data_IF_833612223634
#
_entry.id   IF_833612223634
#
_cell.length_a   1.000
_cell.length_b   1.000
_cell.length_c   1.000
_cell.angle_alpha   90.00
_cell.angle_beta   90.00
_cell.angle_gamma   90.00
#
_symmetry.space_group_name_H-M   'P 1'
#
loop_
_entity.id
_entity.type
_entity.pdbx_description
1 polymer ?
#
# COMPACT_ATOMS: atom_id res chain seq x y z
N UNK A 1 2.91 18.33 11.68
CA UNK A 1 3.83 16.99 11.89
C UNK A 1 4.95 17.23 10.12
N UNK A 2 6.14 16.52 10.24
CA UNK A 2 7.45 17.00 9.87
C UNK A 2 6.88 16.82 7.79
N UNK A 3 7.23 17.79 7.07
CA UNK A 3 7.24 17.50 5.77
C UNK A 3 8.66 17.37 5.03
N UNK A 4 8.47 16.51 3.82
CA UNK A 4 10.18 16.84 3.24
C UNK A 4 9.45 17.17 1.63
N UNK A 5 10.26 18.04 0.87
CA UNK A 5 10.21 18.41 -0.24
C UNK A 5 10.93 17.12 -1.32
N UNK A 6 10.03 16.40 -1.84
CA UNK A 6 10.07 15.20 -2.71
C UNK A 6 9.97 15.16 -3.79
N UNK A 7 10.73 15.31 -4.98
CA UNK A 7 10.61 15.43 -6.13
C UNK A 7 9.67 16.07 -6.32
N UNK A 8 9.50 17.37 -6.47
CA UNK A 8 8.43 18.61 -6.58
C UNK A 8 7.36 18.36 -6.15
N UNK A 9 6.58 17.62 -4.94
CA UNK A 9 5.86 17.25 -3.90
C UNK A 9 6.35 17.72 -2.46
N UNK A 10 5.31 17.87 -1.52
CA UNK A 10 5.79 18.13 -0.04
C UNK A 10 5.16 16.69 0.88
N UNK A 11 5.64 15.78 1.02
CA UNK A 11 5.13 14.64 1.36
C UNK A 11 5.42 14.82 3.09
N UNK A 12 4.09 14.45 3.68
CA UNK A 12 3.78 14.46 4.71
C UNK A 12 4.52 13.19 5.76
N UNK A 13 5.43 13.35 6.73
CA UNK A 13 6.01 11.68 6.90
C UNK A 13 5.53 11.80 8.84
N UNK A 14 6.09 10.93 9.25
CA UNK A 14 6.67 10.66 10.41
C UNK A 14 8.01 9.48 10.73
N UNK A 15 8.34 10.15 11.84
CA UNK A 15 9.25 8.77 12.15
C UNK A 15 9.23 7.87 13.94
N UNK A 16 9.10 7.08 14.24
CA UNK A 16 8.50 6.53 15.60
C UNK A 16 9.58 5.13 16.04
N UNK A 17 10.09 5.28 17.30
CA UNK A 17 10.58 4.05 17.43
C UNK A 17 12.06 4.00 17.57
N UNK A 18 12.61 2.73 17.50
CA UNK A 18 14.26 2.89 17.23
C UNK A 18 14.38 0.81 16.73
N UNK A 19 15.59 0.89 16.67
CA UNK A 19 15.78 -0.72 15.90
C UNK A 19 16.02 -0.34 14.41
N UNK A 20 15.08 -1.42 14.18
CA UNK A 20 15.47 -1.88 12.36
C UNK A 20 14.66 -1.23 11.42
N UNK A 21 14.93 -0.53 11.09
CA UNK A 21 14.04 0.70 9.60
C UNK A 21 13.49 0.05 8.94
N UNK A 22 12.00 0.52 9.40
CA UNK A 22 10.93 0.19 8.47
C UNK A 22 9.92 1.53 7.83
N UNK A 23 10.69 1.30 6.12
CA UNK A 23 9.64 2.60 5.62
C UNK A 23 8.15 1.96 4.91
N UNK A 24 7.28 2.67 5.17
CA UNK A 24 5.89 1.92 5.05
C UNK A 24 4.79 2.76 4.52
N UNK A 25 4.37 2.18 3.03
CA UNK A 25 3.25 2.86 2.17
C UNK A 25 2.38 2.46 2.39
N UNK A 26 1.42 2.94 2.31
CA UNK A 26 -0.36 2.69 2.61
C UNK A 26 -0.58 2.06 1.12
N UNK A 27 -2.10 1.59 1.70
CA UNK A 27 -3.04 1.57 0.14
C UNK A 27 -3.55 2.88 -0.68
N UNK A 28 -3.93 2.52 -2.16
CA UNK A 28 -4.43 3.44 -2.94
C UNK A 28 -5.92 3.89 -2.16
N UNK A 29 -6.29 4.90 -2.19
CA UNK A 29 -6.81 6.22 -1.12
C UNK A 29 -7.55 5.58 0.24
N UNK A 30 -6.04 5.50 0.95
CA UNK A 30 -5.75 5.95 2.24
C UNK A 30 -4.76 6.34 2.55
N UNK A 31 -4.28 7.07 3.47
CA UNK A 31 -3.65 7.41 4.26
C UNK A 31 -2.96 7.04 6.01
N UNK A 32 -2.09 7.67 6.29
CA UNK A 32 -1.29 7.29 7.46
C UNK A 32 -2.43 7.43 8.57
N UNK A 33 -3.39 8.33 8.77
CA UNK A 33 -4.38 8.82 9.52
C UNK A 33 -5.58 7.51 9.38
N UNK A 34 -5.98 7.64 8.08
CA UNK A 34 -6.58 5.93 7.90
C UNK A 34 -6.17 4.75 8.70
N UNK A 35 -4.86 4.45 8.68
CA UNK A 35 -4.32 3.50 8.96
C UNK A 35 -4.86 3.30 10.74
N UNK A 36 -4.57 4.54 10.75
CA UNK A 36 -4.96 4.61 12.42
C UNK A 36 -6.21 4.54 13.17
N UNK A 37 -7.30 4.17 12.58
CA UNK A 37 -8.63 4.02 12.77
C UNK A 37 -8.88 2.26 12.45
N UNK A 38 -9.53 1.60 13.60
CA UNK A 38 -9.42 0.26 13.85
C UNK A 38 -10.71 -0.54 12.57
N UNK A 39 -10.73 -1.62 12.19
CA UNK A 39 -9.67 -2.22 12.40
C UNK A 39 -8.06 -2.15 11.41
N UNK A 40 -7.31 -1.71 12.03
CA UNK A 40 -5.57 -1.67 11.99
C UNK A 40 -5.44 -2.58 10.92
N UNK A 41 -4.44 -2.78 9.74
CA UNK A 41 -3.27 -3.49 9.06
C UNK A 41 -2.61 -3.68 10.18
N UNK A 42 -1.98 -2.67 10.41
CA UNK A 42 -1.16 -2.89 11.55
C UNK A 42 -1.08 -2.44 12.78
N UNK A 43 -0.67 -2.41 14.07
CA UNK A 43 -0.65 -1.84 15.22
C UNK A 43 0.64 -1.08 15.13
N UNK A 44 0.27 0.38 14.86
CA UNK A 44 1.62 1.12 14.60
C UNK A 44 2.67 1.56 16.16
N UNK A 45 1.59 1.43 17.36
CA UNK A 45 1.73 1.85 18.62
C UNK A 45 2.64 0.70 19.38
N UNK A 46 2.06 -0.73 18.63
CA UNK A 46 3.22 -2.03 19.10
C UNK A 46 4.11 -2.29 18.34
N UNK A 47 4.12 -1.75 16.96
CA UNK A 47 5.17 -1.67 15.88
C UNK A 47 6.30 -0.61 16.10
N UNK A 48 5.97 0.41 16.80
CA UNK A 48 6.72 1.18 17.17
C UNK A 48 7.89 1.29 18.27
N UNK A 49 7.59 -0.15 19.81
CA UNK A 49 7.96 -0.07 21.01
C UNK A 49 9.55 -1.34 20.03
N UNK A 50 9.05 -2.09 18.83
CA UNK A 50 10.33 -3.10 18.21
C UNK A 50 11.22 -2.44 17.06
N UNK A 51 10.91 -1.29 16.06
CA UNK A 51 11.08 -1.21 15.11
C UNK A 51 11.14 0.37 15.06
N UNK A 52 12.05 0.74 14.14
CA UNK A 52 12.20 2.29 13.70
C UNK A 52 11.68 2.71 12.53
N UNK A 53 10.01 3.10 12.58
CA UNK A 53 9.30 3.21 11.63
C UNK A 53 8.68 4.26 11.16
N UNK A 54 9.20 4.63 9.49
CA UNK A 54 8.48 5.78 8.57
C UNK A 54 7.78 5.58 8.18
N UNK A 55 6.32 6.60 8.55
CA UNK A 55 5.78 6.07 7.40
C UNK A 55 5.24 7.46 6.95
N UNK A 56 4.36 7.32 5.74
CA UNK A 56 4.52 8.69 5.06
C UNK A 56 3.37 8.82 4.02
N UNK A 57 2.27 9.95 3.78
CA UNK A 57 1.17 10.27 3.05
C UNK A 57 1.88 9.92 1.47
N UNK A 58 1.49 9.32 0.35
CA UNK A 58 2.22 8.97 -0.63
C UNK A 58 1.37 10.51 -1.34
N UNK A 59 2.46 10.61 -2.15
CA UNK A 59 1.96 11.77 -3.39
C UNK A 59 0.25 11.66 -3.75
N UNK A 60 -0.55 12.74 -3.37
CA UNK A 60 -1.42 12.86 -4.32
C UNK A 60 -2.76 12.40 -2.56
N UNK A 61 -1.85 11.49 -1.40
CA UNK A 61 -2.79 11.33 -0.52
C UNK A 61 -2.83 11.82 0.93
N UNK A 62 -3.77 11.97 1.66
CA UNK A 62 -3.83 12.76 2.84
C UNK A 62 -3.25 14.50 2.57
N UNK A 63 -2.41 14.43 3.83
CA UNK A 63 -1.37 16.09 3.61
C UNK A 63 -0.04 16.29 2.76
N UNK A 64 -0.18 14.99 1.96
CA UNK A 64 1.09 14.93 1.37
C UNK A 64 0.46 15.82 0.02
N UNK A 65 1.37 16.56 -0.50
CA UNK A 65 1.36 17.26 -2.22
C UNK A 65 0.95 16.51 -3.35
N UNK A 66 0.39 16.97 -4.12
CA UNK A 66 -0.19 16.20 -5.28
C UNK A 66 0.58 16.86 -6.50
N UNK A 67 0.25 16.33 -7.65
CA UNK A 67 0.61 17.01 -9.34
C UNK A 67 -0.41 16.64 -10.09
N UNK A 68 -0.81 17.48 -11.11
CA UNK A 68 -2.08 17.55 -11.44
C UNK A 68 -1.69 16.39 -13.07
N UNK A 69 -0.83 15.78 -13.45
CA UNK A 69 0.02 14.43 -14.23
C UNK A 69 -0.29 13.28 -13.55
N UNK A 70 -1.36 12.60 -14.12
CA UNK A 70 -1.66 11.02 -13.42
C UNK A 70 -0.53 10.28 -13.43
N UNK A 71 0.58 10.88 -14.33
CA UNK A 71 1.68 9.80 -14.87
C UNK A 71 2.39 9.89 -13.03
N UNK A 72 2.16 11.27 -12.52
CA UNK A 72 3.17 11.39 -11.26
C UNK A 72 2.68 10.06 -10.38
N UNK A 73 1.31 9.10 -10.64
CA UNK A 73 1.03 8.44 -9.14
C UNK A 73 1.27 6.62 -9.82
N UNK A 74 1.85 6.75 -10.86
CA UNK A 74 2.49 5.33 -11.21
C UNK A 74 3.54 4.78 -10.07
N UNK A 75 3.31 3.67 -10.26
CA UNK A 75 3.69 2.89 -8.98
C UNK A 75 5.45 2.35 -8.94
N UNK A 76 5.83 2.83 -9.73
CA UNK A 76 7.66 3.20 -10.23
C UNK A 76 7.72 4.72 -10.01
N UNK A 77 7.07 5.30 -10.15
CA UNK A 77 7.60 6.86 -9.68
C UNK A 77 7.07 6.82 -8.10
N UNK A 78 6.23 6.49 -7.57
CA UNK A 78 5.91 6.59 -6.48
C UNK A 78 7.12 5.79 -5.20
N UNK A 79 7.47 4.86 -6.20
CA UNK A 79 8.81 3.98 -5.47
C UNK A 79 9.95 4.56 -5.23
N UNK A 80 10.12 5.87 -6.31
CA UNK A 80 11.20 6.98 -6.48
C UNK A 80 11.24 7.71 -5.35
N UNK A 81 9.37 8.38 -4.94
CA UNK A 81 9.49 9.09 -3.79
C UNK A 81 9.98 8.26 -2.66
N UNK A 82 9.57 7.23 -2.56
CA UNK A 82 10.14 6.68 -1.22
C UNK A 82 11.33 6.27 -0.56
N UNK A 83 12.19 6.28 -2.04
CA UNK A 83 13.81 6.27 -2.09
C UNK A 83 14.24 7.66 -1.76
N UNK A 84 13.70 9.00 -2.52
CA UNK A 84 13.99 9.98 -2.15
C UNK A 84 13.99 10.37 -0.79
N UNK A 85 12.67 9.70 -0.20
CA UNK A 85 12.54 10.19 1.47
C UNK A 85 13.25 9.39 1.68
N UNK A 86 13.78 8.00 2.02
CA UNK A 86 14.47 7.55 2.84
C UNK A 86 16.33 8.51 2.39
N UNK A 87 16.66 9.18 1.37
CA UNK A 87 17.80 9.86 1.25
C UNK A 87 17.76 10.83 2.48
N UNK A 88 16.42 11.60 2.04
CA UNK A 88 16.31 12.83 2.85
C UNK A 88 16.16 13.09 4.52
N UNK A 89 15.79 11.45 4.76
CA UNK A 89 16.14 11.34 6.16
C UNK A 89 17.33 10.58 6.37
N UNK A 90 18.19 10.23 5.79
CA UNK A 90 19.34 9.70 6.05
C UNK A 90 19.57 8.33 6.30
N UNK A 91 18.55 7.54 5.70
CA UNK A 91 18.59 6.10 5.94
C UNK A 91 19.18 5.41 4.48
N UNK A 92 20.20 4.84 4.55
CA UNK A 92 21.10 4.52 3.78
C UNK A 92 20.33 2.81 3.42
N UNK A 93 20.17 2.03 4.47
CA UNK A 93 19.43 0.96 4.07
C UNK A 93 18.01 0.45 5.11
N UNK A 94 17.35 -0.19 4.10
CA UNK A 94 15.71 -0.21 5.12
C UNK A 94 14.97 -1.32 4.90
N UNK A 95 13.93 -1.97 5.52
CA UNK A 95 12.76 -3.09 5.24
C UNK A 95 11.80 -1.54 4.45
N UNK A 96 11.51 -2.32 3.42
CA UNK A 96 10.54 -1.61 2.38
C UNK A 96 9.53 -2.27 2.53
N UNK A 97 8.23 -1.78 3.53
CA UNK A 97 7.01 -2.65 3.29
C UNK A 97 5.66 -1.39 3.16
N UNK A 98 4.55 -1.97 2.89
CA UNK A 98 3.30 -1.32 2.62
C UNK A 98 1.80 -2.15 2.22
N UNK A 99 0.93 -1.65 2.48
CA UNK A 99 -0.25 -2.16 2.09
C UNK A 99 -0.82 -1.80 0.85
N UNK A 100 -1.61 -2.98 -0.12
CA UNK A 100 -1.90 -2.67 -0.99
C UNK A 100 -0.79 -2.11 -2.34
N UNK A 101 -1.05 -0.52 -2.77
CA UNK A 101 -0.02 0.32 -3.47
C UNK A 101 1.10 0.18 -2.38
N UNK A 102 0.93 -0.04 -1.47
CA UNK A 102 2.33 0.30 -0.82
C UNK A 102 3.28 -0.85 -0.74
N UNK A 103 2.48 -2.18 -1.32
CA UNK A 103 3.31 -3.62 -1.92
C UNK A 103 4.11 -2.92 -3.20
N UNK A 104 3.21 -2.44 -3.96
CA UNK A 104 3.94 -2.37 -5.60
C UNK A 104 5.17 -1.41 -5.52
N UNK A 105 4.67 -0.28 -4.38
CA UNK A 105 5.56 0.86 -4.33
C UNK A 105 7.03 -0.07 -3.93
N UNK A 106 7.01 -0.98 -2.70
CA UNK A 106 8.28 -1.66 -2.11
C UNK A 106 8.78 -2.75 -3.36
N UNK A 107 8.18 -2.99 -4.18
CA UNK A 107 8.91 -4.14 -5.24
C UNK A 107 9.17 -3.58 -6.18
N UNK A 108 8.48 -2.26 -6.20
CA UNK A 108 9.52 -1.41 -7.39
C UNK A 108 10.23 -0.81 -7.02
N UNK A 109 10.74 0.11 -5.48
CA UNK A 109 11.86 -0.03 -4.81
C UNK A 109 13.08 -0.85 -4.78
N UNK A 110 12.91 -2.64 -4.39
CA UNK A 110 13.58 -3.45 -4.06
C UNK A 110 14.34 -3.42 -5.79
N UNK A 111 13.48 -3.08 -6.86
CA UNK A 111 14.18 -3.45 -8.30
C UNK A 111 14.75 -2.15 -8.43
N UNK A 112 14.74 -0.99 -8.26
CA UNK A 112 15.52 0.19 -8.61
C UNK A 112 16.50 0.42 -7.91
N UNK A 113 16.48 -0.52 -6.76
CA UNK A 113 17.92 -0.26 -5.78
C UNK A 113 17.69 -0.96 -5.00
N UNK A 114 18.44 -2.43 -5.45
CA UNK A 114 17.99 -4.03 -4.61
C UNK A 114 19.54 -3.64 -3.21
N UNK A 115 20.15 -2.53 -3.60
CA UNK A 115 21.15 -2.62 -2.35
C UNK A 115 20.72 -1.95 -1.22
N UNK A 116 19.89 -1.15 -1.30
CA UNK A 116 18.81 -0.46 -0.61
C UNK A 116 18.09 -1.03 0.56
N UNK A 117 17.42 -2.09 -0.02
CA UNK A 117 16.44 -3.10 0.35
C UNK A 117 16.54 -4.38 1.12
N UNK A 118 16.72 -4.29 2.36
CA UNK A 118 17.36 -5.29 3.27
C UNK A 118 15.96 -6.31 3.42
N UNK A 119 15.22 -6.27 3.67
CA UNK A 119 13.61 -7.15 3.70
C UNK A 119 12.00 -6.22 3.07
N UNK A 120 11.54 -7.22 2.49
CA UNK A 120 9.93 -6.77 2.09
C UNK A 120 9.29 -7.00 3.52
N UNK A 121 8.25 -6.00 3.48
CA UNK A 121 7.05 -6.56 4.41
C UNK A 121 5.60 -6.23 3.20
N UNK A 122 4.90 -7.37 2.39
CA UNK A 122 4.12 -6.90 1.72
C UNK A 122 2.58 -7.48 1.90
N UNK A 123 1.85 -6.48 2.69
CA UNK A 123 0.32 -6.39 2.85
C UNK A 123 -0.43 -6.14 1.73
N UNK A 124 -1.25 -7.59 2.09
CA UNK A 124 -2.53 -7.06 0.96
C UNK A 124 -2.27 -6.74 -0.54
N UNK A 125 -1.05 -7.64 -1.25
CA UNK A 125 -0.73 -7.93 -2.81
C UNK A 125 -2.42 -6.78 -3.67
N UNK A 126 -2.36 -6.52 -4.61
CA UNK A 126 -2.92 -6.27 -5.18
C UNK A 126 -3.44 -6.62 -6.43
N UNK A 127 -4.21 -6.73 -7.59
CA UNK A 127 -4.14 -6.99 -8.57
C UNK A 127 -3.00 -6.90 -9.16
N UNK A 128 -2.25 -8.15 -9.69
CA UNK A 128 -1.14 -7.52 -10.55
C UNK A 128 -1.03 -8.29 -12.37
N UNK A 129 -0.15 -7.81 -12.86
CA UNK A 129 -0.23 -8.56 -14.49
C UNK A 129 -1.40 -9.25 -15.05
N UNK A 130 -1.94 -10.46 -15.37
CA UNK A 130 -2.93 -10.91 -16.00
C UNK A 130 -3.99 -10.34 -15.29
N UNK A 131 -4.64 -10.33 -14.38
CA UNK A 131 -5.21 -10.02 -13.43
C UNK A 131 -5.57 -8.04 -13.06
N UNK A 132 -4.50 -7.39 -13.81
CA UNK A 132 -4.70 -5.91 -13.91
C UNK A 132 -5.24 -5.39 -14.61
N UNK A 133 -5.26 -5.98 -15.74
CA UNK A 133 -6.10 -5.45 -17.24
C UNK A 133 -7.48 -5.03 -16.40
N UNK A 134 -7.94 -5.81 -16.23
CA UNK A 134 -9.56 -5.63 -15.76
C UNK A 134 -9.74 -4.61 -14.71
N UNK A 135 -8.62 -4.60 -13.74
CA UNK A 135 -8.62 -3.37 -12.82
C UNK A 135 -8.41 -1.90 -12.89
N UNK A 136 -7.28 -2.11 -13.63
CA UNK A 136 -6.92 -0.79 -14.94
C UNK A 136 -8.20 -0.29 -15.59
N UNK A 137 -9.32 -0.78 -15.76
CA UNK A 137 -10.38 -0.54 -16.87
C UNK A 137 -11.32 0.22 -15.90
N UNK A 138 -11.14 -0.76 -14.71
CA UNK A 138 -12.26 -0.17 -13.30
C UNK A 138 -11.86 1.01 -12.91
N UNK A 139 -10.52 1.58 -12.49
CA UNK A 139 -10.01 2.34 -11.83
C UNK A 139 -10.01 3.88 -13.03
N UNK A 140 -9.69 3.50 -14.54
CA UNK A 140 -10.48 4.54 -15.42
C UNK A 140 -11.54 5.23 -15.21
N UNK A 141 -12.33 4.20 -15.14
CA UNK A 141 -13.78 4.53 -14.88
C UNK A 141 -14.13 4.66 -13.65
N UNK A 142 -13.71 4.62 -12.70
CA UNK A 142 -13.68 4.89 -11.27
C UNK A 142 -13.44 6.69 -11.29
N UNK A 143 -11.88 6.85 -12.19
CA UNK A 143 -11.60 8.51 -12.53
C UNK A 143 -12.20 9.17 -13.34
N UNK A 144 -12.84 8.80 -14.33
CA UNK A 144 -13.80 9.57 -14.66
C UNK A 144 -15.20 9.82 -14.26
N UNK A 145 -16.01 8.67 -13.81
CA UNK A 145 -17.02 9.23 -12.48
C UNK A 145 -17.05 10.04 -11.94
N UNK A 146 -16.05 10.04 -10.99
CA UNK A 146 -15.43 11.24 -9.97
C UNK A 146 -15.59 12.68 -10.55
N UNK A 147 -14.63 12.44 -11.77
CA UNK A 147 -14.60 14.11 -12.53
C UNK A 147 -15.89 14.74 -12.59
N UNK A 148 -17.17 13.13 -13.28
CA UNK A 148 -18.83 14.04 -14.30
C UNK A 148 -19.43 13.77 -12.80
N UNK A 149 -19.69 13.16 -11.89
CA UNK A 149 -20.33 12.55 -10.76
C UNK A 149 -20.21 12.71 -9.55
N UNK A 150 -18.65 13.19 -9.50
CA UNK A 150 -18.41 12.78 -7.47
C UNK A 150 -18.47 11.55 -7.46
N UNK A 151 -18.34 11.52 -6.32
CA UNK A 151 -17.83 10.06 -5.46
C UNK A 151 -19.40 8.72 -5.15
N UNK A 152 -20.21 9.66 -4.92
CA UNK A 152 -21.22 9.02 -4.22
C UNK A 152 -21.45 7.24 -5.35
N UNK A 153 -21.18 7.64 -7.11
CA UNK A 153 -21.86 6.69 -7.54
C UNK A 153 -20.78 5.53 -7.42
N UNK A 154 -18.82 5.89 -6.79
CA UNK A 154 -18.37 4.56 -6.80
C UNK A 154 -18.99 4.04 -5.11
N UNK A 155 -19.02 4.99 -4.08
CA UNK A 155 -19.63 4.37 -2.85
C UNK A 155 -20.64 3.44 -2.85
N UNK A 156 -21.72 3.73 -3.93
CA UNK A 156 -22.88 2.86 -4.33
C UNK A 156 -22.21 1.71 -4.54
N UNK A 157 -21.71 1.49 -5.69
CA UNK A 157 -20.83 0.47 -6.49
C UNK A 157 -19.79 -0.35 -5.63
N UNK A 158 -19.19 0.06 -4.73
CA UNK A 158 -18.48 -0.34 -3.73
C UNK A 158 -19.50 -1.24 -2.76
N UNK A 159 -20.49 -0.63 -2.29
CA UNK A 159 -21.61 -1.24 -1.53
C UNK A 159 -21.74 -2.42 -1.53
N UNK A 160 -22.16 -2.86 -3.28
CA UNK A 160 -22.30 -4.47 -3.68
C UNK A 160 -21.09 -5.29 -3.45
N UNK A 161 -20.05 -5.06 -3.59
CA UNK A 161 -18.93 -5.66 -3.22
C UNK A 161 -18.94 -6.61 -1.91
N UNK A 162 -18.09 -7.43 -2.24
CA UNK A 162 -17.75 -8.61 -0.89
C UNK A 162 -17.06 -7.49 0.21
N UNK A 163 -17.04 -8.28 1.59
CA UNK A 163 -16.38 -7.95 2.41
C UNK A 163 -15.22 -8.97 2.91
N UNK A 164 -13.71 -8.89 3.00
CA UNK A 164 -12.78 -9.58 2.93
C UNK A 164 -13.39 -10.98 3.62
N UNK A 165 -12.73 -11.88 3.46
CA UNK A 165 -13.31 -12.99 4.65
C UNK A 165 -13.33 -12.48 6.15
N UNK A 166 -12.18 -11.99 7.04
CA UNK A 166 -11.70 -11.31 8.33
C UNK A 166 -12.93 -10.75 8.87
N UNK A 167 -12.99 -9.86 7.98
CA UNK A 167 -14.19 -8.67 8.43
C UNK A 167 -15.66 -9.20 7.98
N UNK A 168 -15.74 -10.06 8.19
CA UNK A 168 -17.28 -10.59 6.75
C UNK A 168 -18.32 -9.80 8.60
N UNK A 169 -18.33 -9.89 9.56
CA UNK A 169 -19.10 -9.35 10.69
C UNK A 169 -18.88 -8.05 10.88
N UNK A 170 -18.24 -7.82 10.56
CA UNK A 170 -17.90 -5.78 11.12
C UNK A 170 -19.04 -5.15 10.28
N UNK A 171 -20.27 -4.47 10.54
CA UNK A 171 -20.86 -3.67 10.66
C UNK A 171 -20.62 -2.70 10.03
N UNK A 172 -19.76 -2.00 10.55
CA UNK A 172 -19.16 -1.00 9.66
C UNK A 172 -18.10 -0.86 8.56
N UNK A 173 -17.52 -1.92 8.19
CA UNK A 173 -16.35 -2.07 6.97
C UNK A 173 -16.52 -1.11 6.00
N UNK A 174 -17.80 -1.45 5.59
CA UNK A 174 -18.18 -0.38 3.95
C UNK A 174 -18.19 0.82 4.42
N UNK A 175 -18.41 1.17 5.42
CA UNK A 175 -19.14 2.62 5.73
C UNK A 175 -17.47 3.50 6.20
N UNK A 176 -16.78 2.75 6.51
CA UNK A 176 -15.29 3.20 6.61
C UNK A 176 -14.54 3.54 5.09
N UNK A 177 -14.82 2.97 4.47
CA UNK A 177 -14.30 2.97 2.94
C UNK A 177 -14.89 4.57 1.76
N UNK A 178 -16.55 4.03 2.32
CA UNK A 178 -17.36 5.60 2.00
C UNK A 178 -16.85 6.49 2.71
N UNK A 179 -16.43 6.90 3.88
CA UNK A 179 -16.31 7.44 4.49
C UNK A 179 -14.85 8.89 4.33
N UNK A 180 -14.01 7.74 4.01
CA UNK A 180 -12.31 8.00 3.17
C UNK A 180 -12.89 8.78 1.68
N UNK A 181 -13.56 8.09 0.92
CA UNK A 181 -14.12 8.52 -0.55
C UNK A 181 -14.67 9.83 -0.34
N UNK A 182 -15.56 9.99 0.75
CA UNK A 182 -16.04 11.23 0.89
C UNK A 182 -15.38 12.30 1.19
N UNK A 183 -14.17 12.19 2.18
CA UNK A 183 -13.25 13.20 3.16
C UNK A 183 -12.14 13.29 1.65
N UNK A 184 -12.23 12.77 0.51
CA UNK A 184 -10.94 12.93 -0.50
C UNK A 184 -11.43 14.14 -0.87
N UNK A 185 -10.21 14.85 -1.74
CA UNK A 185 -10.47 15.77 -2.73
C UNK A 185 -10.83 14.99 -3.98
N UNK A 186 -11.80 15.27 -4.80
CA UNK A 186 -12.20 14.82 -5.64
C UNK A 186 -11.41 14.65 -7.15
N UNK A 187 -10.40 16.17 -7.43
CA UNK A 187 -9.50 16.35 -8.31
C UNK A 187 -8.18 15.04 -8.47
N UNK A 188 -7.92 15.46 -7.07
CA UNK A 188 -6.26 14.45 -6.48
C UNK A 188 -6.82 13.09 -6.70
N UNK A 189 -8.48 12.86 -6.32
CA UNK A 189 -9.04 10.97 -6.48
C UNK A 189 -8.87 10.63 -7.40
N UNK A 190 -9.55 11.53 -8.72
CA UNK A 190 -9.52 10.92 -10.02
C UNK A 190 -8.09 10.63 -10.70
N UNK A 191 -7.19 11.83 -10.30
CA UNK A 191 -5.84 11.45 -10.80
C UNK A 191 -5.36 10.88 -10.32
N UNK A 192 -5.36 9.82 -9.08
CA UNK A 192 -4.80 8.81 -8.14
C UNK A 192 -5.82 7.57 -8.97
N UNK A 193 -6.79 7.78 -9.28
CA UNK A 193 -7.15 5.98 -10.36
C UNK A 193 -6.58 6.35 -11.27
N UNK A 194 -6.40 7.21 -12.74
CA UNK A 194 -6.10 7.39 -13.57
C UNK A 194 -4.62 6.81 -13.36
N UNK A 195 -3.95 7.01 -13.17
CA UNK A 195 -2.72 6.95 -11.89
C UNK A 195 -2.49 5.30 -11.96
N UNK A 196 -2.86 4.97 -11.15
CA UNK A 196 -3.14 3.77 -10.58
C UNK A 196 -3.69 3.01 -12.18
N UNK A 197 -4.65 3.28 -12.75
CA UNK A 197 -5.19 2.37 -14.22
C UNK A 197 -3.86 2.40 -15.15
N UNK A 198 -2.99 2.82 -15.06
CA UNK A 198 -1.32 2.80 -15.73
C UNK A 198 -0.20 1.98 -14.80
N UNK A 199 -0.50 1.39 -13.46
CA UNK A 199 0.41 0.80 -12.77
C UNK A 199 0.52 -0.69 -13.10
N UNK A 200 0.99 -1.46 -12.99
CA UNK A 200 1.57 -2.41 -12.42
C UNK A 200 2.74 -3.15 -11.77
N UNK A 201 2.79 -3.98 -11.15
CA UNK A 201 3.52 -4.76 -10.28
C UNK A 201 5.19 -4.47 -11.65
N UNK A 202 6.10 -4.73 -10.96
CA UNK A 202 7.36 -5.05 -12.10
C UNK A 202 7.41 -6.49 -12.36
N UNK A 203 7.90 -6.56 -13.88
CA UNK A 203 7.65 -7.88 -14.45
C UNK A 203 8.52 -9.15 -13.88
N UNK A 204 8.08 -10.18 -13.67
CA UNK A 204 7.92 -11.56 -13.12
C UNK A 204 9.04 -11.89 -12.68
N UNK A 205 10.52 -11.86 -13.85
CA UNK A 205 11.57 -11.78 -13.96
C UNK A 205 12.23 -10.84 -13.03
N UNK A 206 12.12 -9.93 -13.01
CA UNK A 206 12.68 -8.71 -12.21
C UNK A 206 12.25 -9.40 -10.06
N UNK A 207 10.93 -9.37 -10.15
CA UNK A 207 10.60 -10.16 -8.89
C UNK A 207 11.52 -10.86 -8.29
N UNK A 208 11.35 -11.87 -9.40
CA UNK A 208 12.04 -13.13 -9.03
C UNK A 208 13.45 -13.37 -9.07
N UNK A 209 14.31 -11.86 -9.03
CA UNK A 209 15.71 -11.93 -9.24
C UNK A 209 15.84 -10.56 -7.46
N UNK A 210 14.60 -10.73 -6.92
CA UNK A 210 14.49 -10.01 -5.92
C UNK A 210 15.05 -11.29 -4.31
N UNK A 211 16.54 -10.62 -3.72
CA UNK A 211 16.70 -12.30 -3.16
C UNK A 211 16.74 -11.49 -1.68
N UNK A 212 16.35 -10.15 -1.24
CA UNK A 212 16.07 -10.13 0.15
C UNK A 212 15.22 -10.97 0.97
N UNK A 213 14.93 -11.01 2.36
CA UNK A 213 13.95 -11.85 2.92
C UNK A 213 12.67 -11.12 2.57
N UNK A 214 11.20 -11.86 2.70
CA UNK A 214 10.01 -11.06 2.54
C UNK A 214 9.33 -11.71 2.98
N UNK A 215 8.19 -11.01 4.43
CA UNK A 215 6.89 -11.35 4.71
C UNK A 215 5.71 -11.10 3.99
N UNK A 216 4.91 -12.12 3.42
CA UNK A 216 3.69 -11.66 2.65
C UNK A 216 2.23 -11.82 3.55
N UNK A 217 1.55 -10.89 3.80
CA UNK A 217 0.46 -11.32 5.08
C UNK A 217 -0.90 -11.02 3.92
N UNK A 218 -1.56 -11.73 3.77
CA UNK A 218 -3.13 -11.48 2.67
C UNK A 218 -3.76 -12.20 3.60
N UNK A 219 -5.26 -11.75 2.75
CA UNK A 219 -6.58 -12.11 3.69
C UNK A 219 -7.07 -12.95 1.80
N UNK A 220 -8.58 -13.37 2.63
CA UNK A 220 -9.53 -13.57 1.62
C UNK A 220 -10.98 -13.29 1.39
N UNK A 221 -11.24 -13.42 0.23
CA UNK A 221 -12.79 -13.21 -0.44
C UNK A 221 -12.80 -11.49 -0.47
N UNK A 222 -11.25 -11.08 -0.99
CA UNK A 222 -11.37 -9.64 -1.55
C UNK A 222 -10.55 -9.65 -2.71
N UNK A 223 -11.96 -9.25 -3.56
CA UNK A 223 -11.11 -9.25 -5.44
C UNK A 223 -10.41 -8.04 -5.67
N UNK A 224 -10.36 -6.97 -5.03
CA UNK A 224 -8.64 -5.99 -5.60
C UNK A 224 -7.77 -6.57 -4.73
N UNK A 225 -7.63 -7.35 -3.78
CA UNK A 225 -6.35 -8.10 -3.24
C UNK A 225 -6.67 -9.00 -3.19
N UNK A 226 -6.65 -10.27 -4.33
CA UNK A 226 -6.82 -11.78 -4.56
C UNK A 226 -5.40 -12.39 -4.00
N UNK A 227 -6.04 -13.01 -3.55
CA UNK A 227 -4.82 -14.16 -2.31
C UNK A 227 -3.86 -15.42 -4.04
N UNK A 228 -4.62 -14.87 -5.09
CA UNK A 228 -3.57 -15.35 -6.02
C UNK A 228 -2.51 -14.61 -6.73
N UNK A 229 -2.45 -13.00 -5.90
CA UNK A 229 -1.29 -12.66 -6.42
C UNK A 229 -0.38 -12.46 -5.15
N UNK A 230 -0.64 -12.67 -4.31
CA UNK A 230 0.07 -13.41 -2.79
C UNK A 230 0.43 -14.63 -3.16
N UNK A 231 -0.02 -15.40 -3.07
CA UNK A 231 0.85 -16.92 -3.43
C UNK A 231 1.43 -16.88 -5.02
N UNK A 232 1.03 -15.90 -5.88
CA UNK A 232 2.83 -15.44 -7.15
C UNK A 232 3.48 -15.03 -6.50
N UNK A 233 3.50 -14.35 -5.83
CA UNK A 233 4.44 -13.31 -5.22
C UNK A 233 5.52 -14.49 -4.10
N UNK A 234 4.79 -15.31 -3.46
CA UNK A 234 5.50 -16.40 -2.52
C UNK A 234 6.19 -17.61 -3.41
N UNK A 235 6.04 -17.53 -4.59
CA UNK A 235 6.29 -18.59 -5.27
C UNK A 235 7.50 -17.71 -6.45
N UNK A 236 7.21 -16.84 -6.22
CA UNK A 236 8.44 -15.81 -7.65
C UNK A 236 9.90 -15.29 -6.26
N UNK A 237 9.19 -14.57 -4.78
CA UNK A 237 10.47 -14.78 -4.09
C UNK A 237 11.09 -15.75 -3.37
N UNK A 238 12.50 -15.92 -3.83
CA UNK A 238 13.02 -16.97 -3.70
C UNK A 238 13.24 -17.28 -1.72
N UNK A 239 13.33 -15.86 -1.29
CA UNK A 239 13.11 -16.24 0.59
C UNK A 239 11.39 -15.75 1.25
N UNK A 240 10.52 -16.11 0.78
CA UNK A 240 9.08 -15.39 0.85
C UNK A 240 8.41 -16.67 2.19
N UNK A 241 7.87 -16.02 2.69
CA UNK A 241 6.72 -16.51 3.64
C UNK A 241 5.52 -15.82 3.76
N UNK A 242 3.96 -16.88 3.05
CA UNK A 242 2.67 -16.44 2.94
C UNK A 242 2.27 -16.34 4.01
N UNK A 243 1.39 -15.52 4.41
CA UNK A 243 0.38 -15.70 5.61
C UNK A 243 -0.71 -15.11 5.32
N UNK A 244 -1.97 -16.19 5.06
CA UNK A 244 -3.27 -15.85 4.47
C UNK A 244 -4.19 -16.10 5.70
N UNK A 245 -4.95 -14.76 6.31
CA UNK A 245 -5.86 -15.25 6.85
C UNK A 245 -7.76 -14.90 6.23
N UNK A 246 -8.24 -15.89 6.86
CA UNK A 246 -9.49 -16.00 6.64
C UNK A 246 -9.98 -15.53 7.59
N UNK A 247 -10.28 -15.79 9.50
CA UNK A 247 -10.36 -15.16 10.30
C UNK A 247 -10.06 -14.09 10.91
N UNK A 248 -10.87 -13.00 11.80
CA UNK A 248 -10.21 -12.21 12.34
C UNK A 248 -8.84 -12.43 13.54
N UNK A 249 -8.91 -13.70 14.15
CA UNK A 249 -8.28 -13.88 14.86
C UNK A 249 -6.80 -13.85 14.30
N UNK A 250 -6.75 -14.48 13.00
CA UNK A 250 -5.54 -15.06 12.37
C UNK A 250 -4.85 -13.51 11.51
N UNK A 251 -6.08 -13.13 11.31
CA UNK A 251 -5.51 -11.32 11.16
C UNK A 251 -5.17 -10.56 12.19
N UNK A 252 -5.69 -10.77 12.70
CA UNK A 252 -4.92 -10.10 14.44
C UNK A 252 -3.11 -10.21 14.85
N UNK A 253 -3.32 -11.40 14.37
CA UNK A 253 -1.83 -11.89 14.29
C UNK A 253 -0.61 -11.11 13.31
N UNK A 254 -0.98 -10.31 12.69
CA UNK A 254 0.06 -9.71 11.67
C UNK A 254 1.10 -8.49 12.10
N UNK A 255 0.43 -7.87 12.86
CA UNK A 255 1.44 -6.83 14.01
C UNK A 255 2.91 -7.61 14.34
N UNK A 256 2.44 -8.71 14.97
CA UNK A 256 3.35 -9.66 15.48
C UNK A 256 4.05 -10.53 14.56
N UNK A 257 3.53 -11.13 13.70
CA UNK A 257 4.45 -11.54 12.37
C UNK A 257 5.60 -10.42 12.08
N UNK A 258 5.32 -9.22 11.73
CA UNK A 258 6.37 -8.53 11.53
C UNK A 258 7.10 -8.29 11.98
N UNK A 259 6.54 -8.05 13.52
CA UNK A 259 7.30 -7.83 14.79
C UNK A 259 8.79 -9.02 14.44
N UNK A 260 8.37 -10.11 14.35
CA UNK A 260 9.02 -11.49 14.53
C UNK A 260 9.77 -11.60 13.63
N UNK A 261 9.32 -11.43 12.30
CA UNK A 261 10.29 -11.54 11.03
C UNK A 261 11.37 -9.97 11.07
N UNK A 262 11.35 -9.17 11.81
CA UNK A 262 11.81 -8.00 11.47
C UNK A 262 13.10 -8.20 12.72
N UNK A 263 12.86 -8.76 13.53
CA UNK A 263 13.52 -9.19 14.85
C UNK A 263 15.54 -9.54 14.62
#
# INVERSE_FOLDING_TARGET
>A
MPTSSIRGVELDHERQGSGRTLVWGHGLTSSRADEAVPPVLVDWPEATRHLDVVRYDARGHGRSGYTPDPRGYGWDRMALDQLALADELGIDRYVAGGASLGCATALHAAVAAPDRIEALVLVIPPTAWETRAAQADSYRQMGDIIEARGVEPIIAAGAELPVPEPFRHLAHWKQRSADRLRAADPVRLAGLFRGAATADFPPRESVAAIVVPALILAWTGDPSHPVGTARELDRLLPAAELHEATTLDEFGTWTGRIVDFLA
#
